data_IF_945481884855
#
_entry.id   IF_945481884855
#
_cell.length_a   1.000
_cell.length_b   1.000
_cell.length_c   1.000
_cell.angle_alpha   90.00
_cell.angle_beta   90.00
_cell.angle_gamma   90.00
#
_symmetry.space_group_name_H-M   'P 1'
#
loop_
_entity.id
_entity.type
_entity.pdbx_description
1 polymer ?
#
# COMPACT_ATOMS: atom_id res chain seq x y z
N UNK A 1 -56.18 40.53 1.14
CA UNK A 1 -55.85 39.02 -0.11
C UNK A 1 -54.66 39.10 0.15
N UNK A 2 -53.69 40.50 1.12
CA UNK A 2 -51.84 40.77 1.63
C UNK A 2 -51.64 39.42 2.54
N UNK A 3 -52.11 38.66 3.37
CA UNK A 3 -51.73 37.65 4.34
C UNK A 3 -51.18 36.20 3.48
N UNK A 4 -51.80 36.23 2.21
CA UNK A 4 -51.43 34.62 2.27
C UNK A 4 -50.72 34.92 1.06
N UNK A 5 -50.02 35.95 0.54
CA UNK A 5 -48.76 36.69 0.09
C UNK A 5 -47.69 36.12 1.04
N UNK A 6 -47.92 36.86 2.03
CA UNK A 6 -46.58 37.14 2.56
C UNK A 6 -46.33 35.67 3.37
N UNK A 7 -47.32 34.08 3.94
CA UNK A 7 -46.78 33.01 3.60
C UNK A 7 -46.69 32.19 3.05
N UNK A 8 -46.71 32.43 1.59
CA UNK A 8 -46.22 32.06 0.36
C UNK A 8 -44.94 32.09 0.51
N UNK A 9 -44.22 33.41 0.76
CA UNK A 9 -42.79 33.75 0.86
C UNK A 9 -42.19 33.46 1.93
N UNK A 10 -42.97 33.04 2.98
CA UNK A 10 -42.47 32.24 4.18
C UNK A 10 -41.86 30.95 3.90
N UNK A 11 -42.75 30.64 3.06
CA UNK A 11 -43.04 28.94 2.78
C UNK A 11 -42.04 28.86 1.78
N UNK A 12 -41.47 29.56 1.16
CA UNK A 12 -40.82 29.49 -0.16
C UNK A 12 -39.22 29.74 0.62
N UNK A 13 -39.03 30.56 1.05
CA UNK A 13 -37.99 31.20 2.19
C UNK A 13 -37.27 29.80 2.85
N UNK A 14 -38.58 29.13 3.49
CA UNK A 14 -37.85 27.93 4.01
C UNK A 14 -37.78 26.51 3.56
N UNK A 15 -38.10 26.63 2.18
CA UNK A 15 -37.91 25.56 1.36
C UNK A 15 -36.58 25.80 1.07
N UNK A 16 -36.49 26.67 0.50
CA UNK A 16 -34.66 27.17 -0.13
C UNK A 16 -33.55 26.89 1.17
N UNK A 17 -33.97 27.45 2.37
CA UNK A 17 -32.76 27.07 2.64
C UNK A 17 -33.05 25.75 3.60
N UNK A 18 -33.82 24.95 3.64
CA UNK A 18 -33.88 23.48 3.44
C UNK A 18 -33.21 22.46 2.40
N UNK A 19 -33.28 23.75 1.11
CA UNK A 19 -32.20 22.67 0.00
C UNK A 19 -30.71 24.00 -0.25
N UNK A 20 -31.04 24.38 0.62
CA UNK A 20 -29.14 25.08 0.40
C UNK A 20 -28.82 24.57 2.08
N UNK A 21 -29.51 23.80 2.77
CA UNK A 21 -28.73 22.84 3.90
C UNK A 21 -28.61 21.54 3.49
N UNK A 22 -29.10 20.95 2.43
CA UNK A 22 -29.08 19.80 2.34
C UNK A 22 -28.01 19.11 1.21
N UNK A 23 -27.37 20.64 0.55
CA UNK A 23 -26.59 20.68 -0.46
C UNK A 23 -25.32 20.30 0.49
N UNK A 24 -25.30 21.09 1.65
CA UNK A 24 -23.98 21.22 2.43
C UNK A 24 -23.77 19.71 3.17
N UNK A 25 -24.68 18.84 2.91
CA UNK A 25 -24.30 17.18 3.33
C UNK A 25 -23.76 16.21 2.65
N UNK A 26 -23.17 16.81 0.81
CA UNK A 26 -22.89 15.66 0.06
C UNK A 26 -21.71 16.36 -0.42
N UNK A 27 -20.47 16.27 0.84
CA UNK A 27 -19.53 16.86 0.21
C UNK A 27 -18.78 15.53 0.29
N UNK A 28 -18.35 15.13 -0.85
CA UNK A 28 -17.32 14.40 -1.07
C UNK A 28 -15.80 13.65 -0.23
N UNK A 29 -15.92 13.06 0.78
CA UNK A 29 -14.89 12.99 1.53
C UNK A 29 -13.94 12.76 0.50
N UNK A 30 -13.18 13.97 0.26
CA UNK A 30 -11.52 13.80 -0.40
C UNK A 30 -10.66 12.71 0.22
N UNK A 31 -10.41 11.36 -0.19
CA UNK A 31 -9.53 10.64 0.76
C UNK A 31 -8.24 11.09 -0.13
N UNK A 32 -7.34 11.21 1.31
CA UNK A 32 -6.33 11.99 0.76
C UNK A 32 -5.18 11.27 0.12
N UNK A 33 -4.76 11.09 -0.70
CA UNK A 33 -3.50 9.65 -1.15
C UNK A 33 -2.48 9.46 -0.19
N UNK A 34 -2.40 7.86 -0.45
CA UNK A 34 -1.44 7.85 0.98
C UNK A 34 -0.11 7.87 0.13
N UNK A 35 1.01 8.55 0.57
CA UNK A 35 2.07 9.02 0.28
C UNK A 35 3.28 7.95 0.46
N UNK A 36 3.73 7.41 -0.57
CA UNK A 36 4.85 6.83 -0.16
C UNK A 36 6.03 7.65 -0.38
N UNK A 37 6.72 7.78 1.14
CA UNK A 37 7.86 8.42 1.42
C UNK A 37 8.97 7.82 1.55
N UNK A 38 9.65 6.71 1.07
CA UNK A 38 10.84 6.15 1.07
C UNK A 38 10.88 4.81 0.80
N UNK A 39 11.64 4.23 -0.10
CA UNK A 39 12.14 2.86 -0.16
C UNK A 39 13.45 2.73 0.03
N UNK A 40 13.50 1.75 0.86
CA UNK A 40 14.64 1.28 1.82
C UNK A 40 15.16 -0.06 1.71
N UNK A 41 16.08 -0.51 1.75
CA UNK A 41 16.33 -2.20 1.92
C UNK A 41 17.53 -2.23 3.37
N UNK A 42 17.47 -3.65 3.56
CA UNK A 42 18.69 -4.18 4.61
C UNK A 42 18.69 -5.20 3.81
N UNK A 43 20.04 -6.13 3.94
CA UNK A 43 20.96 -7.09 3.48
C UNK A 43 21.11 -7.79 4.85
N UNK A 44 20.07 -8.97 4.82
CA UNK A 44 20.37 -9.83 6.30
C UNK A 44 21.10 -11.10 5.51
N UNK A 45 21.27 -12.34 6.11
CA UNK A 45 22.11 -12.88 6.08
C UNK A 45 21.54 -14.01 4.83
N UNK A 46 19.78 -14.08 4.99
CA UNK A 46 19.41 -15.41 4.27
C UNK A 46 18.16 -14.57 3.38
N UNK A 47 18.19 -13.32 3.38
CA UNK A 47 16.92 -11.90 2.81
C UNK A 47 17.39 -10.75 2.53
N UNK A 48 16.45 -10.30 1.59
CA UNK A 48 16.60 -9.03 1.50
C UNK A 48 15.29 -8.50 2.32
N UNK A 49 15.42 -7.57 3.22
CA UNK A 49 14.24 -6.71 3.61
C UNK A 49 14.33 -5.39 3.21
N UNK A 50 13.04 -5.64 2.11
CA UNK A 50 12.44 -4.28 1.78
C UNK A 50 11.35 -3.57 2.76
N UNK A 51 11.78 -2.20 2.87
CA UNK A 51 10.40 -1.57 3.65
C UNK A 51 10.30 -0.04 2.86
N UNK A 52 8.87 -0.16 2.90
CA UNK A 52 8.08 1.11 2.02
C UNK A 52 7.63 2.01 3.35
N UNK A 53 8.12 3.10 3.68
CA UNK A 53 7.76 3.57 4.82
C UNK A 53 6.43 4.73 3.96
N UNK A 54 5.54 4.84 4.82
CA UNK A 54 4.13 5.72 4.26
C UNK A 54 4.08 6.57 5.83
N UNK A 55 3.15 7.68 4.93
CA UNK A 55 2.47 8.44 5.64
C UNK A 55 1.65 7.93 6.51
N UNK A 56 0.43 6.89 6.02
CA UNK A 56 -0.86 6.64 6.85
C UNK A 56 -1.09 4.87 6.56
N UNK A 57 -1.38 4.06 7.53
CA UNK A 57 -2.01 2.96 6.91
C UNK A 57 -2.42 2.81 5.73
N UNK A 58 -2.16 1.72 5.05
CA UNK A 58 -3.27 1.42 3.48
C UNK A 58 -3.10 0.04 3.78
N UNK A 59 -4.23 -0.52 2.45
CA UNK A 59 -4.21 -1.87 1.85
C UNK A 59 -3.02 -1.67 0.40
N UNK A 60 -2.87 -3.18 0.61
CA UNK A 60 -2.25 -3.25 -1.52
C UNK A 60 -2.55 -4.56 -1.96
N UNK A 61 -2.55 -4.85 -2.80
CA UNK A 61 -3.04 -5.72 -3.57
C UNK A 61 -1.45 -6.45 -4.12
N UNK A 62 -1.02 -7.85 -3.99
CA UNK A 62 0.28 -8.16 -4.32
C UNK A 62 0.01 -9.53 -5.35
N UNK A 63 0.72 -8.96 -5.90
CA UNK A 63 1.17 -10.76 -7.65
C UNK A 63 2.36 -10.61 -7.81
N UNK A 64 2.70 -11.72 -8.46
CA UNK A 64 3.68 -11.91 -9.37
C UNK A 64 3.63 -11.79 -10.74
N UNK A 65 4.50 -11.44 -11.59
CA UNK A 65 4.46 -12.40 -12.95
C UNK A 65 6.10 -13.22 -13.42
N UNK A 66 5.94 -13.51 -14.01
CA UNK A 66 6.40 -14.44 -15.09
C UNK A 66 7.85 -13.43 -15.97
N UNK A 67 8.70 -14.34 -16.71
CA UNK A 67 9.45 -13.73 -17.39
C UNK A 67 9.52 -12.25 -17.74
N UNK A 68 10.96 -11.49 -16.77
CA UNK A 68 11.48 -12.09 -15.84
C UNK A 68 10.43 -12.61 -14.57
N UNK A 69 10.77 -13.47 -13.39
CA UNK A 69 10.15 -12.76 -12.12
C UNK A 69 10.22 -11.99 -11.52
N UNK A 70 8.92 -11.66 -10.91
CA UNK A 70 8.88 -9.73 -10.22
C UNK A 70 8.39 -10.36 -9.03
N UNK A 71 7.88 -9.75 -8.23
CA UNK A 71 7.38 -9.37 -7.29
C UNK A 71 6.41 -8.05 -7.48
N UNK A 72 5.16 -7.72 -7.08
CA UNK A 72 4.24 -6.70 -7.74
C UNK A 72 3.47 -6.33 -6.22
N UNK A 73 3.69 -5.01 -5.77
CA UNK A 73 2.22 -4.54 -4.78
C UNK A 73 1.99 -2.90 -5.62
N UNK A 74 0.43 -3.40 -5.41
CA UNK A 74 -0.08 -2.04 -5.77
C UNK A 74 -1.18 -1.79 -4.62
N UNK A 75 -0.64 -0.56 -4.81
CA UNK A 75 -1.42 0.91 -3.61
C UNK A 75 -2.37 1.56 -3.93
N UNK A 76 -3.71 1.04 -4.11
CA UNK A 76 -4.71 2.69 -4.75
C UNK A 76 -4.56 3.89 -3.86
N UNK A 77 -5.08 4.97 -4.36
CA UNK A 77 -4.81 6.04 -4.14
C UNK A 77 -3.26 6.21 -3.22
N UNK A 78 -2.37 6.07 -3.75
CA UNK A 78 -0.88 6.50 -3.46
C UNK A 78 -0.42 7.27 -4.33
N UNK A 79 0.27 8.38 -3.69
CA UNK A 79 1.56 9.09 -4.29
C UNK A 79 2.93 8.50 -3.63
N UNK A 80 3.71 9.08 -4.60
CA UNK A 80 4.88 9.52 -4.14
C UNK A 80 5.96 10.85 -3.90
N UNK A 81 6.44 10.86 -2.99
CA UNK A 81 7.31 11.97 -2.18
C UNK A 81 8.45 11.79 -2.28
N UNK A 82 9.04 10.75 -2.39
CA UNK A 82 10.81 10.68 -2.19
C UNK A 82 11.37 9.43 -3.63
N UNK A 83 12.31 8.96 -2.63
CA UNK A 83 12.97 7.97 -3.54
C UNK A 83 12.20 6.61 -3.90
N UNK A 84 12.40 6.70 -5.66
CA UNK A 84 11.55 6.07 -6.20
C UNK A 84 11.99 4.51 -6.37
N UNK A 85 13.12 3.84 -6.20
CA UNK A 85 13.88 2.84 -7.34
C UNK A 85 15.25 3.00 -6.98
N UNK A 86 15.49 1.73 -6.78
CA UNK A 86 17.02 0.91 -6.09
C UNK A 86 17.00 -0.05 -7.15
N UNK A 87 17.95 -0.02 -7.38
CA UNK A 87 19.37 -1.48 -8.06
C UNK A 87 19.90 -1.56 -6.75
N UNK A 88 19.77 -2.88 -6.14
CA UNK A 88 20.06 -3.82 -5.00
C UNK A 88 21.09 -4.70 -5.96
N UNK A 89 21.17 -5.80 -6.91
CA UNK A 89 22.19 -6.54 -7.38
C UNK A 89 22.15 -7.60 -6.56
N UNK A 90 21.85 -7.85 -5.22
CA UNK A 90 22.28 -8.65 -3.96
C UNK A 90 20.92 -9.85 -4.04
N UNK A 91 21.35 -10.61 -3.21
CA UNK A 91 20.49 -11.98 -2.29
C UNK A 91 19.48 -12.43 -4.13
N UNK A 92 18.21 -12.42 -3.72
CA UNK A 92 17.34 -12.89 -4.66
C UNK A 92 16.54 -11.32 -5.14
N UNK A 93 16.81 -9.99 -4.70
CA UNK A 93 16.67 -9.06 -5.49
C UNK A 93 17.73 -8.70 -6.52
N UNK A 94 17.06 -8.06 -7.45
CA UNK A 94 18.10 -7.55 -8.43
C UNK A 94 17.92 -6.26 -8.28
N UNK A 95 16.77 -5.28 -8.68
CA UNK A 95 15.81 -3.95 -8.32
C UNK A 95 14.51 -3.75 -8.06
N UNK A 96 14.26 -2.44 -7.50
CA UNK A 96 13.10 -2.04 -7.06
C UNK A 96 12.70 -1.11 -7.80
N UNK A 97 11.44 -0.64 -8.66
CA UNK A 97 10.79 0.35 -9.47
C UNK A 97 9.67 0.79 -8.89
N UNK A 98 8.97 1.96 -9.31
CA UNK A 98 8.02 2.25 -8.81
C UNK A 98 7.39 3.24 -9.78
N UNK A 99 5.88 3.28 -10.11
CA UNK A 99 6.01 3.81 -11.29
C UNK A 99 3.78 3.72 -11.14
N UNK A 100 3.36 4.61 -11.53
CA UNK A 100 1.57 4.35 -11.74
C UNK A 100 1.28 3.31 -12.75
N UNK A 101 0.31 2.24 -11.77
CA UNK A 101 -0.59 1.35 -13.15
C UNK A 101 -1.70 1.83 -13.58
N UNK A 102 -2.36 3.12 -13.37
CA UNK A 102 -3.38 3.64 -13.44
C UNK A 102 -3.27 4.84 -12.73
N UNK A 103 -4.59 5.96 -12.90
CA UNK A 103 -3.96 7.45 -12.73
C UNK A 103 -4.08 8.04 -11.01
N UNK A 104 -4.36 6.70 -9.94
CA UNK A 104 -4.08 6.50 -8.45
C UNK A 104 -3.65 5.86 -8.00
N UNK A 105 -3.27 4.44 -8.72
CA UNK A 105 -2.70 3.12 -7.98
C UNK A 105 -1.21 3.50 -8.06
N UNK A 106 -0.28 3.53 -7.25
CA UNK A 106 0.94 3.37 -7.30
C UNK A 106 1.46 1.49 -7.43
N UNK A 107 2.17 1.24 -8.45
CA UNK A 107 3.09 0.32 -8.39
C UNK A 107 4.05 -0.19 -8.19
N UNK A 108 4.62 -0.69 -7.14
CA UNK A 108 6.03 -0.80 -6.88
C UNK A 108 6.00 -2.42 -7.42
N UNK A 109 6.97 -2.70 -7.99
CA UNK A 109 7.46 -3.95 -8.38
C UNK A 109 9.02 -3.72 -8.37
N UNK A 110 9.32 -5.05 -8.14
CA UNK A 110 10.48 -5.81 -7.03
C UNK A 110 10.66 -6.82 -8.59
N UNK A 111 11.77 -6.63 -9.19
CA UNK A 111 12.41 -6.98 -10.12
C UNK A 111 13.16 -8.68 -9.20
N UNK A 112 12.68 -9.31 -9.78
CA UNK A 112 14.04 -10.61 -8.99
C UNK A 112 15.09 -11.47 -10.03
N UNK A 113 15.81 -11.83 -9.67
CA UNK A 113 17.35 -12.48 -9.54
C UNK A 113 17.01 -13.87 -10.39
N UNK A 114 15.86 -14.55 -9.66
CA UNK A 114 15.43 -16.25 -9.66
C UNK A 114 13.87 -15.99 -8.88
N UNK A 115 13.59 -17.04 -9.06
CA UNK A 115 11.87 -17.31 -8.13
C UNK A 115 12.72 -17.06 -6.57
N UNK A 116 11.57 -16.19 -5.87
CA UNK A 116 11.67 -16.06 -4.99
C UNK A 116 10.66 -16.47 -3.64
N UNK A 117 10.91 -16.57 -2.85
CA UNK A 117 9.84 -16.83 -1.82
C UNK A 117 9.57 -15.10 -0.93
N UNK A 118 8.62 -14.68 -0.72
CA UNK A 118 8.41 -13.09 0.20
C UNK A 118 7.43 -13.43 1.39
N UNK A 119 7.68 -12.94 2.07
CA UNK A 119 6.81 -12.59 3.23
C UNK A 119 6.56 -10.95 3.38
N UNK A 120 5.31 -10.86 3.02
CA UNK A 120 4.47 -8.92 2.93
C UNK A 120 3.49 -9.14 3.89
N UNK A 121 3.74 -7.89 5.10
CA UNK A 121 3.37 -7.49 6.05
C UNK A 121 2.95 -6.40 6.00
N UNK A 122 2.34 -5.38 6.97
CA UNK A 122 2.22 -3.83 7.29
C UNK A 122 2.29 -3.75 8.51
N UNK A 123 3.39 -2.63 9.20
CA UNK A 123 3.43 -2.20 10.70
C UNK A 123 2.96 -1.50 10.59
N UNK A 124 2.29 -0.88 11.75
CA UNK A 124 1.75 0.71 12.23
C UNK A 124 3.20 1.30 12.30
N UNK A 125 3.04 2.55 13.01
CA UNK A 125 3.99 3.05 13.54
C UNK A 125 4.55 2.96 14.79
N UNK A 126 5.79 2.72 14.96
CA UNK A 126 6.51 2.54 16.20
C UNK A 126 7.93 3.44 16.58
N UNK A 127 7.65 4.30 18.09
CA UNK A 127 8.91 4.86 17.62
C UNK A 127 8.72 6.53 16.89
N UNK A 128 9.98 6.66 15.98
CA UNK A 128 10.07 7.64 15.38
C UNK A 128 9.97 6.60 14.02
N UNK A 129 9.19 5.81 13.63
CA UNK A 129 9.29 4.82 12.32
C UNK A 129 7.69 5.33 12.28
N UNK A 130 7.22 5.50 10.61
CA UNK A 130 5.67 5.66 10.57
C UNK A 130 5.56 4.49 9.94
N UNK A 131 4.21 4.81 9.01
CA UNK A 131 3.41 3.61 8.93
C UNK A 131 4.34 2.69 7.88
N UNK A 132 4.55 1.31 7.72
CA UNK A 132 5.45 0.64 7.16
C UNK A 132 4.34 -0.45 5.91
N UNK A 133 5.15 -1.07 4.89
CA UNK A 133 4.86 -2.22 4.57
C UNK A 133 6.68 -3.00 4.27
N UNK A 134 6.34 -3.69 4.85
CA UNK A 134 7.63 -4.72 5.05
C UNK A 134 7.47 -5.93 4.03
N UNK A 135 8.68 -6.42 2.87
CA UNK A 135 8.81 -7.34 2.03
C UNK A 135 9.87 -7.94 2.28
N UNK A 136 10.05 -8.93 3.01
CA UNK A 136 11.05 -9.98 3.55
C UNK A 136 11.34 -11.08 2.27
N UNK A 137 12.39 -11.00 1.79
CA UNK A 137 12.38 -11.39 -0.05
C UNK A 137 13.43 -12.69 0.32
N UNK A 138 13.04 -13.82 0.29
CA UNK A 138 14.89 -14.72 0.43
C UNK A 138 15.20 -15.49 -0.28
N UNK A 139 16.21 -15.35 -0.36
CA UNK A 139 17.68 -15.81 -1.12
C UNK A 139 17.40 -17.58 -1.89
N UNK A 140 16.50 -18.58 -0.78
CA UNK A 140 16.31 -19.79 -0.70
C UNK A 140 15.12 -19.86 -0.94
N UNK A 141 14.87 -20.43 -1.65
CA UNK A 141 12.98 -21.61 -2.31
C UNK A 141 12.63 -22.41 -0.77
N UNK A 142 14.13 -22.88 -0.03
CA UNK A 142 14.22 -23.91 1.26
C UNK A 142 13.98 -23.13 2.29
N UNK A 143 14.29 -21.85 2.52
CA UNK A 143 13.82 -20.71 3.89
C UNK A 143 12.34 -21.12 4.21
N UNK A 144 12.21 -21.27 5.81
CA UNK A 144 12.85 -20.87 6.46
C UNK A 144 13.55 -22.47 7.24
N UNK A 145 14.66 -22.71 7.57
CA UNK A 145 15.13 -23.67 8.22
C UNK A 145 13.77 -23.93 9.46
N UNK A 146 13.71 -24.34 9.86
CA UNK A 146 12.42 -24.19 11.18
C UNK A 146 14.03 -24.44 12.36
N UNK A 147 14.36 -24.03 13.14
CA UNK A 147 14.65 -24.42 14.22
C UNK A 147 13.21 -24.71 15.25
N UNK A 148 13.39 -25.34 16.46
CA UNK A 148 12.52 -25.54 16.81
C UNK A 148 11.59 -24.91 17.54
N UNK A 149 12.53 -23.69 18.29
CA UNK A 149 12.06 -22.41 18.57
C UNK A 149 10.60 -22.31 17.41
N UNK A 150 11.00 -22.18 16.79
CA UNK A 150 9.52 -21.50 15.26
C UNK A 150 8.56 -22.44 15.57
N UNK A 151 8.60 -23.76 15.82
CA UNK A 151 7.24 -24.72 16.32
C UNK A 151 6.26 -24.19 17.06
N UNK A 152 6.80 -22.71 18.08
CA UNK A 152 6.30 -22.74 19.45
C UNK A 152 5.83 -21.09 18.87
N UNK A 153 5.97 -20.63 17.99
CA UNK A 153 5.92 -19.38 17.41
C UNK A 153 4.36 -19.92 16.24
N UNK A 154 3.73 -19.11 16.81
CA UNK A 154 2.34 -19.40 15.90
C UNK A 154 1.65 -18.03 14.81
N UNK A 155 3.06 -17.17 15.51
CA UNK A 155 2.98 -15.50 15.12
C UNK A 155 3.62 -15.34 13.72
N UNK A 156 4.22 -16.36 13.02
CA UNK A 156 4.78 -15.73 11.64
C UNK A 156 3.51 -15.54 10.56
N UNK A 157 3.68 -14.56 10.11
CA UNK A 157 3.04 -14.53 8.56
C UNK A 157 2.99 -15.11 7.66
N UNK A 158 1.88 -15.33 6.94
CA UNK A 158 1.65 -16.57 5.92
C UNK A 158 2.82 -16.43 4.77
N UNK A 159 3.48 -17.62 4.39
CA UNK A 159 4.62 -17.08 3.69
C UNK A 159 3.99 -17.12 2.21
N UNK A 160 4.60 -16.28 0.90
CA UNK A 160 4.15 -16.97 -0.87
C UNK A 160 5.21 -17.14 -1.21
N UNK A 161 5.02 -17.85 -2.30
CA UNK A 161 5.87 -18.46 -3.56
C UNK A 161 5.76 -17.87 -4.50
N UNK A 162 6.32 -16.79 -4.56
CA UNK A 162 6.26 -15.45 -5.87
C UNK A 162 7.07 -16.60 -7.07
N UNK A 163 6.63 -17.51 -8.17
CA UNK A 163 7.27 -18.37 -8.81
C UNK A 163 7.23 -17.48 -10.39
N UNK A 164 6.49 -16.04 -10.37
CA UNK A 164 6.17 -15.76 -11.76
C UNK A 164 5.25 -16.63 -12.71
N UNK A 165 3.92 -17.01 -12.17
CA UNK A 165 3.21 -17.97 -13.25
C UNK A 165 3.21 -17.14 -14.57
N UNK A 166 3.66 -17.76 -15.19
CA UNK A 166 2.84 -17.30 -16.83
C UNK A 166 1.58 -17.19 -17.22
#
# INVERSE_FOLDING_TARGET
MLRKGLLFIRLWRNLLLILLGCSFFCYPSSAWAVVLQDVRYNRLPDKIQLVLDLDRPTIFQQFSLAGPPRIVLDIPDASRSGRAGITIGAGAVNSIRTGFSNETTLRVVIDLRYTAKANIYTMPPEGSRGNRIVIDIYDNLAAPALTLESLESEAQPPYVVFAGAA
#
